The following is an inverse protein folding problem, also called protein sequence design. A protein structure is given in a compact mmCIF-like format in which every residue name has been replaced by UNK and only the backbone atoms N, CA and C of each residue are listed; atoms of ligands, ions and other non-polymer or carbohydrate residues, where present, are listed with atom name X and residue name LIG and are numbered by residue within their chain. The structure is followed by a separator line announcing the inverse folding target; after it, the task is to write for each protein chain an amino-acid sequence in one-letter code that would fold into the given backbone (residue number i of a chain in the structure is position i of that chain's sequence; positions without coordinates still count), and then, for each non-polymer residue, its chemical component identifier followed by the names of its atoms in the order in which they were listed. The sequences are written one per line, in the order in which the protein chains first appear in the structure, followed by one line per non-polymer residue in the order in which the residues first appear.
data_IF_293783813033
#
_entry.id   IF_293783813033
#
_cell.length_a   1.000
_cell.length_b   1.000
_cell.length_c   1.000
_cell.angle_alpha   90.00
_cell.angle_beta   90.00
_cell.angle_gamma   90.00
#
_symmetry.space_group_name_H-M   'P 1'
#
loop_
_entity.id
_entity.type
_entity.pdbx_description
1 polymer ?
#
# COMPACT_ATOMS: atom_id res chain seq x y z
N UNK A 1 -4.89 -9.89 -11.50
CA UNK A 1 -5.11 -8.50 -11.10
C UNK A 1 -3.70 -7.64 -11.18
N UNK A 2 -3.06 -7.74 -10.17
CA UNK A 2 -1.64 -7.22 -10.43
C UNK A 2 -1.23 -6.99 -11.61
N UNK A 3 -1.00 -8.39 -12.22
CA UNK A 3 0.00 -8.25 -13.75
C UNK A 3 -1.14 -7.49 -14.36
N UNK A 4 -2.07 -7.18 -14.48
CA UNK A 4 -3.28 -7.10 -15.64
C UNK A 4 -3.18 -5.29 -15.44
N UNK A 5 -3.02 -4.57 -14.34
CA UNK A 5 -2.46 -3.44 -14.07
C UNK A 5 -1.40 -2.56 -14.37
N UNK A 6 -0.64 -3.62 -13.99
CA UNK A 6 1.20 -3.33 -14.31
C UNK A 6 1.37 -3.49 -15.81
N UNK A 7 0.14 -4.35 -16.90
CA UNK A 7 0.93 -4.20 -18.16
C UNK A 7 -0.24 -3.12 -18.70
N UNK A 8 -1.49 -2.94 -18.39
CA UNK A 8 -2.18 -1.80 -19.27
C UNK A 8 -1.32 -0.35 -18.68
N UNK A 9 -0.48 0.07 -17.56
CA UNK A 9 0.22 1.47 -17.27
C UNK A 9 1.38 1.63 -17.95
N UNK A 10 1.82 0.65 -18.97
CA UNK A 10 2.97 0.82 -19.84
C UNK A 10 3.31 1.47 -20.76
N UNK A 11 1.92 1.82 -21.03
CA UNK A 11 2.07 2.44 -21.93
C UNK A 11 1.92 4.61 -22.31
N UNK A 12 1.56 4.85 -21.45
CA UNK A 12 1.40 6.04 -21.42
C UNK A 12 2.68 6.90 -20.32
N UNK A 13 3.80 7.56 -21.39
CA UNK A 13 4.31 8.57 -20.86
C UNK A 13 3.79 9.99 -20.47
N UNK A 14 3.11 10.27 -19.18
CA UNK A 14 2.04 11.43 -19.04
C UNK A 14 3.28 12.69 -18.63
N UNK A 15 4.54 12.60 -18.44
CA UNK A 15 5.41 13.08 -17.77
C UNK A 15 5.52 14.63 -18.93
N UNK A 16 5.06 14.78 -19.94
CA UNK A 16 5.33 16.45 -20.62
C UNK A 16 3.74 17.36 -20.48
N UNK A 17 2.34 16.37 -20.68
CA UNK A 17 1.47 16.92 -20.36
C UNK A 17 1.07 17.49 -19.37
N UNK A 18 1.89 16.96 -17.70
CA UNK A 18 1.67 17.60 -16.33
C UNK A 18 2.34 19.12 -16.20
N UNK A 19 3.53 19.05 -16.59
CA UNK A 19 3.66 20.28 -16.35
C UNK A 19 3.25 21.63 -17.12
N UNK A 20 2.19 21.50 -17.65
CA UNK A 20 1.27 22.53 -18.61
C UNK A 20 -0.11 22.71 -18.13
N UNK A 21 -0.62 21.62 -16.94
CA UNK A 21 -1.68 21.83 -16.32
C UNK A 21 -1.44 22.51 -15.36
N UNK A 22 -0.41 22.64 -14.18
CA UNK A 22 -0.10 23.11 -13.27
C UNK A 22 0.30 24.60 -12.91
N UNK A 23 0.43 25.31 -13.97
CA UNK A 23 0.56 26.93 -14.57
C UNK A 23 -0.69 27.65 -14.37
N UNK A 24 -1.76 27.85 -13.48
CA UNK A 24 -2.53 28.90 -13.73
C UNK A 24 -3.54 29.11 -12.01
N UNK A 25 -3.16 29.71 -10.97
CA UNK A 25 -4.73 30.36 -10.32
C UNK A 25 -4.59 30.14 -8.86
N UNK A 26 -4.70 30.58 -7.71
CA UNK A 26 -4.38 31.01 -6.86
C UNK A 26 -6.47 30.19 -5.97
N UNK A 27 -6.04 29.33 -5.47
CA UNK A 27 -7.30 28.97 -4.51
C UNK A 27 -6.93 27.92 -3.89
N UNK A 28 -7.32 27.41 -2.47
CA UNK A 28 -7.20 26.77 -1.42
C UNK A 28 -7.51 24.97 -1.77
N UNK A 29 -8.41 25.18 -2.48
CA UNK A 29 -8.57 23.75 -3.25
C UNK A 29 -8.08 23.51 -4.70
N UNK A 30 -7.48 24.44 -4.89
CA UNK A 30 -6.00 23.94 -5.91
C UNK A 30 -4.49 23.52 -5.33
N UNK A 31 -4.25 24.26 -4.27
CA UNK A 31 -3.64 23.92 -3.87
C UNK A 31 -3.63 22.19 -3.02
N UNK A 32 -4.74 22.04 -2.62
CA UNK A 32 -4.88 20.51 -1.64
C UNK A 32 -4.49 19.85 -3.10
N UNK A 33 -5.22 20.28 -4.30
CA UNK A 33 -4.94 18.85 -5.36
C UNK A 33 -3.45 18.95 -6.01
N UNK A 34 -2.84 19.67 -6.40
CA UNK A 34 -1.44 20.41 -6.84
C UNK A 34 -1.27 19.23 -5.72
N UNK A 35 -1.39 19.19 -4.63
CA UNK A 35 0.04 18.53 -3.66
C UNK A 35 -0.22 16.77 -3.62
N UNK A 36 -2.03 16.59 -3.78
CA UNK A 36 -2.11 15.21 -3.80
C UNK A 36 -1.51 14.68 -5.23
N UNK A 37 -1.18 15.80 -6.32
CA UNK A 37 -1.14 14.71 -7.59
C UNK A 37 0.46 14.58 -7.69
N UNK A 38 1.36 15.70 -7.31
CA UNK A 38 2.42 15.12 -6.38
C UNK A 38 2.74 14.34 -6.01
N UNK A 39 2.00 13.51 -4.99
CA UNK A 39 2.06 12.65 -3.97
C UNK A 39 1.74 11.22 -5.62
N UNK A 40 0.96 11.43 -5.96
CA UNK A 40 0.20 10.21 -6.82
C UNK A 40 1.75 9.95 -7.81
N UNK A 41 1.93 11.13 -8.45
CA UNK A 41 3.56 10.67 -9.09
C UNK A 41 4.64 10.51 -8.84
N UNK A 42 5.13 10.99 -7.12
CA UNK A 42 5.79 10.02 -6.27
C UNK A 42 5.82 8.85 -6.39
N UNK A 43 4.35 8.57 -5.98
CA UNK A 43 3.86 6.81 -6.01
C UNK A 43 3.90 5.83 -7.58
N UNK A 44 3.71 6.89 -8.32
CA UNK A 44 3.79 6.20 -9.46
C UNK A 44 5.48 5.77 -9.74
N UNK A 45 6.19 6.83 -9.66
CA UNK A 45 7.51 7.14 -10.27
C UNK A 45 8.29 5.54 -9.12
N UNK A 46 7.97 5.77 -7.83
CA UNK A 46 8.43 4.59 -7.04
C UNK A 46 7.80 3.03 -7.46
N UNK A 47 7.08 3.43 -7.73
CA UNK A 47 6.16 1.59 -8.40
C UNK A 47 7.13 1.40 -9.31
N UNK A 48 7.34 1.84 -10.36
CA UNK A 48 7.98 1.53 -11.48
C UNK A 48 9.05 1.41 -11.27
N UNK A 49 10.11 2.07 -10.49
CA UNK A 49 11.44 1.67 -10.39
C UNK A 49 11.72 0.93 -9.56
N UNK A 50 10.63 0.48 -8.04
CA UNK A 50 11.37 -0.37 -7.66
C UNK A 50 10.31 -1.93 -8.07
N UNK A 51 9.57 -2.11 -9.26
CA UNK A 51 8.98 -3.11 -9.69
C UNK A 51 10.19 -4.36 -9.81
N UNK A 52 10.99 -4.17 -10.39
CA UNK A 52 11.85 -4.98 -10.52
C UNK A 52 12.82 -5.66 -9.23
N UNK A 53 12.62 -4.58 -8.35
CA UNK A 53 13.14 -5.27 -6.72
C UNK A 53 12.29 -6.13 -6.13
N UNK A 54 10.89 -5.72 -6.04
CA UNK A 54 9.84 -6.25 -5.65
C UNK A 54 9.43 -7.73 -6.52
N UNK A 55 9.93 -7.74 -7.64
CA UNK A 55 9.80 -8.89 -8.13
C UNK A 55 10.99 -9.75 -8.12
N UNK A 56 12.07 -9.18 -7.79
CA UNK A 56 13.48 -9.86 -6.75
C UNK A 56 13.55 -10.25 -5.45
N UNK A 57 12.69 -9.26 -4.80
CA UNK A 57 11.69 -9.51 -3.27
C UNK A 57 11.05 -10.94 -2.93
N UNK A 58 10.16 -10.99 -4.34
CA UNK A 58 9.01 -12.07 -4.48
C UNK A 58 10.33 -13.23 -4.62
N UNK A 59 11.15 -13.53 -5.59
CA UNK A 59 12.46 -14.63 -5.74
C UNK A 59 13.00 -14.79 -4.93
N UNK A 60 13.23 -13.73 -3.69
CA UNK A 60 13.99 -14.16 -2.65
C UNK A 60 13.38 -14.97 -1.64
N UNK A 61 11.95 -14.51 -1.35
CA UNK A 61 11.33 -15.38 -0.53
C UNK A 61 11.50 -17.10 -0.96
N UNK A 62 11.46 -17.09 -2.12
CA UNK A 62 11.34 -18.37 -2.93
C UNK A 62 12.69 -19.04 -2.61
N UNK A 63 14.03 -18.54 -2.72
CA UNK A 63 15.45 -19.32 -2.95
C UNK A 63 15.44 -19.31 -1.30
N UNK A 64 15.05 -18.68 -0.40
CA UNK A 64 15.73 -18.52 1.14
C UNK A 64 15.18 -19.79 2.09
N UNK A 65 14.44 -21.01 1.59
CA UNK A 65 14.02 -21.76 2.27
C UNK A 65 12.57 -21.33 2.71
N UNK A 66 11.99 -20.21 3.02
CA UNK A 66 11.03 -20.25 3.47
C UNK A 66 9.77 -20.27 3.12
N UNK A 67 9.98 -20.89 1.83
CA UNK A 67 8.43 -21.51 0.66
C UNK A 67 7.70 -22.88 1.86
N UNK A 68 6.89 -22.57 1.92
CA UNK A 68 5.85 -23.45 3.05
C UNK A 68 6.12 -25.03 2.33
N UNK A 69 6.61 -26.03 3.74
CA UNK A 69 6.67 -27.35 3.37
C UNK A 69 5.77 -28.17 4.48
N UNK A 70 5.20 -28.02 4.96
CA UNK A 70 3.70 -28.58 5.66
C UNK A 70 2.61 -28.07 5.80
N UNK A 71 1.64 -28.89 5.37
CA UNK A 71 -0.06 -28.60 5.55
C UNK A 71 0.02 -27.19 6.40
N UNK A 72 0.63 -27.51 7.86
CA UNK A 72 0.27 -26.35 8.78
C UNK A 72 0.96 -25.12 7.86
N UNK A 73 2.09 -24.87 7.40
CA UNK A 73 2.92 -23.78 6.88
C UNK A 73 1.99 -23.74 5.70
N UNK A 74 1.35 -24.12 4.90
CA UNK A 74 0.49 -23.97 3.89
C UNK A 74 -0.86 -22.96 4.36
N UNK A 75 -0.93 -23.46 5.35
CA UNK A 75 -2.47 -22.97 5.47
C UNK A 75 -2.24 -21.71 6.45
N UNK A 76 -0.81 -21.38 7.21
CA UNK A 76 -0.49 -19.79 7.69
C UNK A 76 -0.56 -19.16 6.26
N UNK A 77 0.24 -19.35 5.36
CA UNK A 77 0.20 -18.84 4.20
C UNK A 77 -0.97 -18.27 3.35
N UNK A 78 -1.92 -19.29 3.10
CA UNK A 78 -3.08 -18.93 2.59
C UNK A 78 -4.31 -18.31 3.06
N UNK A 79 -4.15 -17.93 4.94
CA UNK A 79 -4.75 -17.27 5.66
C UNK A 79 -4.37 -15.62 5.53
N UNK A 80 -2.89 -15.62 5.16
CA UNK A 80 -2.75 -14.37 4.78
C UNK A 80 -2.67 -13.85 2.97
N UNK A 81 -2.54 -14.49 2.11
CA UNK A 81 -3.07 -14.66 0.76
C UNK A 81 -4.12 -14.08 0.78
N UNK A 82 -4.87 -15.02 1.43
CA UNK A 82 -7.04 -14.31 1.73
C UNK A 82 -6.68 -13.45 2.06
N UNK A 83 -6.29 -12.88 3.25
CA UNK A 83 -6.57 -11.44 3.47
C UNK A 83 -6.14 -10.31 2.97
N UNK A 84 -4.51 -10.54 2.48
CA UNK A 84 -3.89 -10.12 1.36
C UNK A 84 -5.12 -9.69 0.43
N UNK A 85 -5.68 -10.48 -0.59
CA UNK A 85 -7.12 -10.47 -1.51
C UNK A 85 -7.64 -9.94 -1.33
N UNK A 86 -8.60 -10.08 0.01
CA UNK A 86 -10.20 -9.57 0.60
C UNK A 86 -9.76 -7.93 0.85
N UNK A 87 -8.51 -7.56 1.10
CA UNK A 87 -8.26 -6.23 1.64
C UNK A 87 -8.42 -5.48 0.60
N UNK A 88 -6.94 -6.23 -0.45
CA UNK A 88 -7.20 -5.47 -2.06
C UNK A 88 -8.24 -4.63 -2.68
N UNK A 89 -9.20 -6.17 -2.65
CA UNK A 89 -10.21 -5.78 -3.55
C UNK A 89 -11.15 -5.06 -3.17
N UNK A 90 -11.39 -5.05 -1.39
CA UNK A 90 -12.00 -3.92 -0.63
C UNK A 90 -12.11 -2.68 -1.36
N UNK A 91 -10.63 -2.48 -0.67
CA UNK A 91 -9.82 -1.18 -0.46
C UNK A 91 -9.94 -0.46 -2.12
N UNK A 92 -9.86 -0.95 -3.07
CA UNK A 92 -9.62 -0.47 -4.83
C UNK A 92 -11.11 -0.41 -5.05
N UNK A 93 -12.55 -1.40 -4.45
CA UNK A 93 -13.80 -1.20 -4.21
C UNK A 93 -13.96 0.33 -4.50
N UNK A 94 -13.66 0.57 -3.06
CA UNK A 94 -13.74 1.64 -2.17
C UNK A 94 -13.42 2.88 -2.68
N UNK A 95 -12.16 2.81 -3.37
CA UNK A 95 -11.70 4.13 -4.07
C UNK A 95 -12.09 4.29 -4.93
N UNK A 96 -12.79 3.71 -5.96
CA UNK A 96 -13.48 3.61 -7.06
C UNK A 96 -14.90 3.94 -7.16
N UNK A 97 -15.54 3.67 -6.30
CA UNK A 97 -16.99 4.15 -5.42
C UNK A 97 -16.45 5.70 -5.20
N UNK A 98 -15.91 6.29 -4.33
CA UNK A 98 -15.51 7.25 -3.92
C UNK A 98 -14.97 8.53 -4.78
N UNK A 99 -14.16 8.21 -5.95
CA UNK A 99 -13.49 8.85 -6.86
C UNK A 99 -15.07 8.55 -8.58
N UNK A 100 -15.50 7.91 -8.40
CA UNK A 100 -16.92 7.62 -9.45
C UNK A 100 -18.02 8.87 -8.57
N UNK A 101 -18.20 8.50 -6.90
CA UNK A 101 -19.51 9.16 -6.61
C UNK A 101 -19.25 10.78 -6.30
N UNK A 102 -17.92 11.35 -5.88
CA UNK A 102 -17.45 12.55 -5.97
C UNK A 102 -17.70 12.97 -7.48
N UNK A 103 -16.87 12.52 -8.48
CA UNK A 103 -17.04 13.36 -10.03
C UNK A 103 -18.58 13.19 -10.50
N UNK A 104 -19.75 12.15 -10.09
CA UNK A 104 -20.94 12.22 -10.48
C UNK A 104 -21.63 13.39 -9.39
N UNK A 105 -21.06 13.90 -7.92
CA UNK A 105 -21.53 14.66 -7.12
C UNK A 105 -21.55 16.12 -7.96
N UNK A 106 -20.06 16.35 -8.27
CA UNK A 106 -19.94 17.79 -9.39
C UNK A 106 -20.43 18.21 -10.59
N UNK A 107 -20.88 16.96 -10.93
CA UNK A 107 -21.46 17.13 -12.35
C UNK A 107 -23.05 17.15 -12.60
N UNK A 108 -23.39 16.88 -11.09
CA UNK A 108 -24.94 17.31 -10.39
C UNK A 108 -25.15 18.40 -9.88
N UNK A 109 -23.72 19.21 -9.10
CA UNK A 109 -23.87 20.26 -8.85
C UNK A 109 -23.60 21.40 -10.06
N UNK A 110 -22.86 21.09 -10.97
CA UNK A 110 -22.82 22.41 -12.19
C UNK A 110 -24.41 22.31 -13.19
N UNK A 111 -24.97 23.18 -12.40
CA UNK A 111 -26.27 23.06 -13.01
C UNK A 111 -25.83 24.42 -14.41
N UNK A 112 -24.87 24.72 -15.03
CA UNK A 112 -24.46 25.82 -15.80
C UNK A 112 -23.60 24.99 -17.06
N UNK A 113 -24.03 24.36 -18.42
CA UNK A 113 -22.88 24.71 -19.16
C UNK A 113 -21.67 25.63 -19.31
N UNK A 114 -20.69 24.75 -19.53
CA UNK A 114 -19.52 25.32 -19.62
C UNK A 114 -18.92 25.46 -18.31
N UNK A 115 -19.01 25.05 -17.09
CA UNK A 115 -18.17 25.05 -15.95
C UNK A 115 -17.61 23.82 -15.78
N UNK A 116 -16.32 23.12 -16.25
CA UNK A 116 -15.51 21.82 -15.57
C UNK A 116 -15.71 21.58 -14.33
N UNK A 117 -15.68 20.33 -14.34
CA UNK A 117 -16.43 19.55 -12.56
C UNK A 117 -14.26 20.01 -12.13
N UNK A 118 -13.49 20.07 -12.57
CA UNK A 118 -12.46 20.25 -12.39
C UNK A 118 -11.56 21.24 -12.87
N UNK A 119 -11.47 22.32 -12.57
CA UNK A 119 -11.22 23.78 -13.16
C UNK A 119 -9.15 23.10 -13.86
N UNK A 120 -9.25 23.46 -14.59
CA UNK A 120 -8.17 23.34 -15.33
C UNK A 120 -7.68 23.91 -16.90
N UNK A 121 -6.53 24.57 -17.06
CA UNK A 121 -5.72 25.51 -17.71
C UNK A 121 -5.61 24.66 -19.12
N UNK A 122 -6.61 24.69 -20.43
CA UNK A 122 -6.78 23.98 -21.55
C UNK A 122 -6.51 24.98 -22.67
N UNK A 123 -5.19 24.51 -23.38
CA UNK A 123 -5.13 25.61 -24.24
C UNK A 123 -6.27 25.57 -25.92
N UNK A 124 -7.13 25.01 -25.54
CA UNK A 124 -8.67 25.11 -26.27
C UNK A 124 -9.40 25.69 -25.85
N UNK A 125 -10.47 26.06 -26.63
CA UNK A 125 -11.63 26.59 -25.92
C UNK A 125 -12.81 25.47 -26.00
N UNK A 126 -13.43 25.17 -25.35
CA UNK A 126 -14.52 24.24 -24.80
C UNK A 126 -16.08 24.52 -24.92
N UNK A 127 -16.08 25.93 -25.12
CA UNK A 127 -17.32 26.59 -25.59
C UNK A 127 -18.27 25.15 -26.65
N UNK A 128 -17.43 25.05 -27.40
CA UNK A 128 -18.48 23.29 -28.16
C UNK A 128 -19.51 22.38 -27.48
N UNK A 129 -20.05 22.22 -27.61
CA UNK A 129 -21.13 20.74 -26.48
C UNK A 129 -19.78 19.60 -26.76
N UNK A 130 -19.64 19.37 -27.92
CA UNK A 130 -18.93 18.16 -28.20
C UNK A 130 -17.37 18.13 -27.75
N UNK A 131 -16.52 19.82 -27.47
CA UNK A 131 -15.12 19.91 -26.91
C UNK A 131 -15.17 19.28 -25.65
N UNK A 132 -16.51 20.28 -24.96
CA UNK A 132 -16.58 19.85 -23.11
C UNK A 132 -17.00 18.34 -22.85
N UNK A 133 -17.95 17.75 -23.56
CA UNK A 133 -18.00 16.88 -23.41
C UNK A 133 -16.67 15.50 -23.60
N UNK A 134 -15.83 15.75 -24.17
CA UNK A 134 -15.14 15.63 -24.21
C UNK A 134 -13.94 15.07 -23.44
N UNK A 135 -13.73 16.60 -23.02
CA UNK A 135 -13.18 17.33 -21.74
C UNK A 135 -13.58 16.65 -20.46
N UNK A 136 -14.62 16.52 -20.34
CA UNK A 136 -15.43 16.19 -18.90
C UNK A 136 -15.04 14.21 -18.81
N UNK A 137 -14.83 13.84 -20.15
CA UNK A 137 -14.42 11.96 -20.45
C UNK A 137 -13.01 12.13 -20.01
N UNK A 138 -12.45 12.88 -20.32
CA UNK A 138 -10.65 12.94 -20.43
C UNK A 138 -10.88 13.15 -19.02
N UNK A 139 -11.31 14.51 -17.95
CA UNK A 139 -11.05 14.67 -16.49
C UNK A 139 -11.51 12.93 -15.16
N UNK A 140 -12.80 12.43 -15.68
CA UNK A 140 -12.94 11.51 -15.68
C UNK A 140 -12.62 10.30 -15.44
N UNK A 141 -11.95 10.02 -16.62
CA UNK A 141 -10.39 9.12 -16.69
C UNK A 141 -9.51 9.16 -16.15
N UNK A 142 -8.56 10.23 -15.84
CA UNK A 142 -7.50 10.81 -15.49
C UNK A 142 -8.03 11.03 -13.53
N UNK A 143 -8.84 11.14 -13.36
CA UNK A 143 -9.23 10.70 -12.06
C UNK A 143 -9.15 9.16 -11.39
N UNK A 144 -9.81 8.94 -12.30
CA UNK A 144 -10.07 7.22 -12.25
C UNK A 144 -8.79 6.34 -12.29
N UNK A 145 -7.75 6.99 -13.14
CA UNK A 145 -6.33 6.38 -13.15
C UNK A 145 -5.78 6.63 -11.96
N UNK A 146 -5.85 8.01 -11.73
CA UNK A 146 -5.03 8.45 -10.22
C UNK A 146 -4.82 7.49 -8.91
N UNK A 147 -6.42 7.82 -8.57
CA UNK A 147 -7.37 6.81 -7.75
C UNK A 147 -6.83 4.93 -7.88
N UNK A 148 -6.50 4.77 -8.53
CA UNK A 148 -6.07 3.30 -9.17
C UNK A 148 -4.67 3.69 -8.88
N UNK A 149 -3.68 4.22 -9.09
CA UNK A 149 -2.80 4.17 -9.07
C UNK A 149 -2.10 4.36 -7.59
N UNK A 150 -3.03 5.43 -6.52
CA UNK A 150 -2.82 5.20 -5.11
C UNK A 150 -3.18 3.79 -4.57
N UNK A 151 -4.55 3.52 -5.26
CA UNK A 151 -4.90 2.10 -4.40
C UNK A 151 -4.13 0.86 -4.60
N UNK A 152 -3.54 0.66 -5.46
CA UNK A 152 -2.28 -0.07 -5.98
C UNK A 152 -1.18 0.23 -5.08
N UNK A 153 -0.69 1.44 -4.84
CA UNK A 153 0.24 1.53 -3.83
C UNK A 153 0.51 1.38 -2.53
N UNK A 154 -0.90 1.80 -1.91
CA UNK A 154 -1.26 1.34 -0.67
C UNK A 154 -1.54 -0.21 0.03
N UNK A 155 -1.96 -1.14 -0.96
CA UNK A 155 -2.34 -2.32 -1.34
C UNK A 155 -1.13 -3.40 -1.71
N UNK A 156 -0.71 -2.63 -2.16
CA UNK A 156 0.72 -3.42 -2.51
C UNK A 156 2.14 -2.39 -1.15
N UNK A 157 1.90 -1.97 -0.40
CA UNK A 157 2.62 -1.61 0.84
C UNK A 157 2.19 -2.80 1.79
N UNK A 158 0.46 -2.57 2.11
CA UNK A 158 0.29 -3.54 2.76
C UNK A 158 0.46 -5.19 2.72
N UNK A 159 0.80 -5.72 1.35
CA UNK A 159 0.08 -6.76 1.21
C UNK A 159 2.11 -7.43 1.27
N UNK A 160 3.02 -6.40 0.96
CA UNK A 160 4.46 -6.83 0.91
C UNK A 160 4.29 -7.26 2.72
N UNK A 161 4.24 -6.06 3.63
CA UNK A 161 4.24 -6.29 5.02
C UNK A 161 3.84 -7.26 5.75
N UNK A 162 2.36 -7.69 4.95
CA UNK A 162 1.55 -8.74 5.36
C UNK A 162 2.34 -9.84 5.02
N UNK A 163 3.09 -10.53 3.70
CA UNK A 163 4.06 -11.33 3.31
C UNK A 163 5.41 -11.45 4.64
N UNK A 164 6.09 -10.16 4.84
CA UNK A 164 6.74 -10.74 5.53
C UNK A 164 6.21 -11.36 7.28
N UNK A 165 5.30 -10.50 7.55
CA UNK A 165 4.75 -11.08 8.77
C UNK A 165 4.48 -12.88 8.39
N UNK A 166 4.27 -13.26 7.28
CA UNK A 166 3.45 -14.72 6.88
C UNK A 166 4.82 -15.70 7.01
N UNK A 167 5.63 -14.95 6.46
CA UNK A 167 7.16 -15.59 6.94
C UNK A 167 7.76 -15.89 8.25
N UNK A 168 7.62 -14.59 9.34
CA UNK A 168 7.56 -14.68 10.44
C UNK A 168 7.14 -15.75 11.21
N UNK A 169 5.72 -15.68 10.95
CA UNK A 169 4.79 -16.69 11.31
C UNK A 169 4.91 -18.16 11.16
N UNK A 170 5.73 -18.37 9.61
CA UNK A 170 6.07 -19.82 9.27
C UNK A 170 7.55 -19.95 10.08
N UNK A 171 8.63 -19.18 10.20
CA UNK A 171 9.61 -19.26 10.83
C UNK A 171 9.36 -19.53 12.08
N UNK A 172 8.25 -19.09 13.25
CA UNK A 172 8.23 -19.39 14.62
C UNK A 172 7.46 -20.90 14.53
N UNK A 173 6.58 -20.95 13.80
CA UNK A 173 5.90 -22.33 13.51
C UNK A 173 7.03 -23.61 13.05
N UNK A 174 7.74 -23.67 12.42
CA UNK A 174 9.03 -24.22 12.43
C UNK A 174 10.16 -24.29 13.76
N UNK A 175 10.38 -22.94 14.38
CA UNK A 175 11.00 -23.36 15.22
C UNK A 175 10.65 -23.70 16.83
N UNK A 176 9.18 -23.73 16.85
CA UNK A 176 8.08 -24.56 17.94
C UNK A 176 8.21 -25.56 17.42
N UNK A 177 8.03 -26.37 16.21
CA UNK A 177 7.65 -27.83 15.80
C UNK A 177 9.19 -28.64 16.30
N UNK A 178 9.93 -27.75 15.71
CA UNK A 178 11.66 -28.40 16.33
C UNK A 178 11.96 -28.59 16.99
N UNK A 179 11.85 -27.39 18.39
CA UNK A 179 12.28 -27.45 19.53
C UNK A 179 11.32 -28.43 20.56
N UNK A 180 9.98 -29.01 19.71
CA UNK A 180 9.62 -29.71 20.78
C UNK A 180 9.66 -31.28 20.00
N UNK A 181 10.23 -31.37 19.11
CA UNK A 181 10.76 -32.67 18.73
C UNK A 181 12.43 -32.96 19.34
N UNK A 182 12.91 -31.88 19.21
CA UNK A 182 14.36 -31.74 19.99
C UNK A 182 14.45 -32.26 21.77
N UNK A 183 13.36 -31.60 22.67
CA UNK A 183 12.86 -31.92 23.69
C UNK A 183 12.25 -33.44 24.14
N UNK A 184 11.24 -33.91 23.17
CA UNK A 184 11.11 -35.45 22.84
C UNK A 184 12.11 -36.37 22.50
N UNK A 185 13.22 -36.21 21.82
CA UNK A 185 14.34 -36.87 21.73
C UNK A 185 15.11 -36.92 22.67
N UNK A 186 15.00 -36.01 23.26
CA UNK A 186 16.13 -36.24 24.16
C UNK A 186 15.67 -36.74 25.78
N UNK A 187 14.31 -37.04 25.56
CA UNK A 187 13.63 -37.45 26.79
C UNK A 187 13.39 -39.35 26.44
N UNK A 188 13.15 -39.55 25.34
CA UNK A 188 13.25 -40.59 24.67
C UNK A 188 13.99 -41.49 24.85
N UNK A 189 15.59 -40.66 24.34
CA UNK A 189 17.01 -42.16 24.14
C UNK A 189 17.91 -41.61 24.79
N UNK A 190 19.16 -42.17 25.52
CA UNK A 190 20.22 -41.81 25.66
C UNK A 190 20.98 -41.72 23.93
N UNK A 191 20.32 -40.95 23.01
CA UNK A 191 20.80 -40.46 22.09
C UNK A 191 22.44 -40.21 22.05
N UNK A 192 23.08 -40.94 21.27
CA UNK A 192 24.89 -40.36 20.98
C UNK A 192 24.44 -38.98 21.13
N UNK A 193 25.30 -38.17 22.27
CA UNK A 193 24.95 -36.93 22.42
C UNK A 193 25.60 -36.09 21.23
N UNK A 194 26.97 -36.57 20.36
CA UNK A 194 27.36 -35.73 19.09
C UNK A 194 26.42 -35.76 18.01
N UNK A 195 25.46 -37.02 17.95
CA UNK A 195 24.58 -36.96 16.46
C UNK A 195 23.16 -36.18 17.30
N UNK A 196 22.63 -35.45 18.56
CA UNK A 196 21.97 -34.70 18.38
C UNK A 196 22.58 -33.57 18.75
N UNK A 197 23.62 -32.88 18.91
CA UNK A 197 24.62 -32.07 19.12
C UNK A 197 24.67 -31.46 17.27
N UNK A 198 24.59 -32.07 16.39
CA UNK A 198 25.13 -32.38 15.05
C UNK A 198 23.51 -31.70 14.51
N UNK A 199 22.11 -32.09 14.83
CA UNK A 199 20.98 -32.18 14.00
C UNK A 199 20.70 -30.54 15.25
N UNK A 200 20.69 -30.27 16.16
CA UNK A 200 20.46 -29.16 16.94
C UNK A 200 20.85 -27.90 16.23
N UNK A 201 22.82 -28.18 15.72
CA UNK A 201 23.37 -26.97 15.32
C UNK A 201 23.03 -26.48 13.95
N UNK A 202 22.84 -27.49 13.57
CA UNK A 202 22.52 -27.60 11.76
C UNK A 202 20.97 -27.15 11.32
N UNK A 203 20.30 -27.27 12.64
CA UNK A 203 18.76 -26.91 12.63
C UNK A 203 18.55 -24.79 13.28
N UNK A 204 19.66 -24.91 14.28
CA UNK A 204 19.75 -23.19 14.35
C UNK A 204 20.74 -22.39 13.76
N UNK A 205 21.39 -23.17 12.83
CA UNK A 205 22.41 -22.15 11.64
C UNK A 205 21.29 -22.05 10.18
N UNK A 206 20.56 -22.92 10.11
CA UNK A 206 19.11 -22.81 9.13
C UNK A 206 18.11 -21.85 9.39
N UNK A 207 18.23 -21.93 10.80
CA UNK A 207 17.04 -20.87 11.50
C UNK A 207 17.51 -19.64 11.67
N UNK A 208 18.87 -19.42 11.81
CA UNK A 208 19.27 -18.24 11.68
C UNK A 208 19.70 -17.30 10.29
N UNK A 209 19.88 -18.33 9.34
CA UNK A 209 20.16 -17.93 8.13
C UNK A 209 18.69 -17.33 7.37
N UNK A 210 17.89 -18.15 7.68
CA UNK A 210 16.71 -18.11 7.15
C UNK A 210 15.78 -16.47 8.52
N UNK A 211 16.56 -16.36 9.08
CA UNK A 211 15.61 -14.91 10.18
C UNK A 211 16.97 -13.64 9.42
N UNK A 212 17.92 -14.12 9.33
CA UNK A 212 18.78 -12.67 8.58
C UNK A 212 18.93 -13.04 7.37
N UNK A 213 17.39 -13.65 6.38
CA UNK A 213 17.00 -13.10 5.13
C UNK A 213 16.01 -12.42 5.15
N UNK A 214 15.02 -12.91 6.16
CA UNK A 214 13.88 -11.87 7.05
C UNK A 214 14.04 -10.43 6.90
N UNK A 215 15.17 -10.50 7.82
CA UNK A 215 15.75 -9.13 8.07
C UNK A 215 16.08 -8.10 7.04
N UNK A 216 17.03 -9.17 6.18
CA UNK A 216 17.72 -8.28 4.68
C UNK A 216 16.33 -8.06 3.74
N UNK A 217 15.80 -8.91 3.96
CA UNK A 217 14.10 -8.07 3.13
C UNK A 217 13.18 -7.49 3.55
N UNK A 218 13.07 -7.21 4.87
CA UNK A 218 12.35 -6.13 5.43
C UNK A 218 13.18 -4.70 5.10
N UNK A 219 14.54 -5.04 5.47
CA UNK A 219 15.67 -3.74 5.50
C UNK A 219 15.38 -3.07 3.87
N UNK A 220 15.13 -3.66 2.72
CA UNK A 220 15.33 -3.45 1.56
C UNK A 220 13.75 -2.70 1.10
N UNK A 221 12.77 -3.57 1.74
CA UNK A 221 11.38 -3.20 1.60
C UNK A 221 11.30 -1.50 2.65
N UNK A 222 11.55 -1.09 3.37
CA UNK A 222 12.14 -0.46 4.23
C UNK A 222 12.52 0.79 3.18
N UNK A 223 13.53 1.05 3.02
CA UNK A 223 14.32 1.29 1.79
C UNK A 223 13.71 1.77 0.37
N UNK A 224 12.94 1.09 0.30
CA UNK A 224 11.71 1.19 -0.70
C UNK A 224 10.82 2.29 -0.73
N UNK A 225 10.33 1.94 0.17
CA UNK A 225 8.63 2.60 0.45
C UNK A 225 9.60 4.16 1.75
N UNK A 226 10.04 4.09 2.09
CA UNK A 226 10.66 5.24 3.29
C UNK A 226 10.47 6.44 2.65
N UNK A 227 11.16 6.60 1.33
CA UNK A 227 10.95 8.21 0.85
C UNK A 227 9.56 8.62 0.66
N UNK A 228 8.76 7.74 0.05
CA UNK A 228 7.34 8.04 -0.37
C UNK A 228 6.63 8.29 0.77
N UNK A 229 6.75 6.94 1.67
CA UNK A 229 5.68 7.36 3.22
C UNK A 229 5.98 8.58 3.95
N UNK A 230 7.37 9.16 3.94
CA UNK A 230 7.73 10.25 4.47
C UNK A 230 7.43 11.37 4.05
N UNK A 231 7.48 11.49 2.30
CA UNK A 231 6.48 12.34 1.78
C UNK A 231 5.19 12.46 2.02
N UNK A 232 4.16 11.20 1.81
CA UNK A 232 2.74 10.96 2.11
C UNK A 232 2.43 11.40 3.55
N UNK A 233 3.53 11.46 4.57
CA UNK A 233 2.63 12.00 5.81
C UNK A 233 2.96 13.34 5.83
N UNK A 234 4.25 13.86 5.76
CA UNK A 234 3.84 15.34 5.26
C UNK A 234 2.60 15.69 4.57
N UNK A 235 2.58 15.41 3.79
CA UNK A 235 1.45 16.08 2.84
C UNK A 235 0.10 15.47 3.15
N UNK A 236 -0.22 14.43 3.79
CA UNK A 236 -1.76 14.09 5.13
C UNK A 236 -1.47 14.98 6.07
N UNK A 237 -0.68 15.32 6.86
CA UNK A 237 -0.53 16.00 7.49
C UNK A 237 -0.68 17.52 7.91
N UNK A 238 -0.60 17.92 6.48
CA UNK A 238 -0.27 19.39 6.09
C UNK A 238 -2.61 19.75 5.58
N UNK A 239 -2.70 18.84 4.78
CA UNK A 239 -3.97 18.29 4.09
C UNK A 239 -4.94 18.19 5.16
N UNK A 240 -4.44 17.28 6.48
CA UNK A 240 -5.23 17.34 7.61
C UNK A 240 -5.88 18.34 7.85
N UNK A 241 -4.85 19.22 8.71
CA UNK A 241 -4.40 21.04 9.28
C UNK A 241 -5.49 21.79 8.32
N UNK A 242 -5.45 21.62 7.01
CA UNK A 242 -6.33 22.35 5.88
C UNK A 242 -7.71 22.11 6.34
N UNK A 243 -7.81 21.16 5.75
CA UNK A 243 -9.27 20.48 6.16
C UNK A 243 -9.80 20.54 7.06
N UNK A 244 -9.19 20.44 8.28
CA UNK A 244 -9.92 20.97 9.82
C UNK A 244 -10.09 22.14 9.78
N UNK A 245 -9.00 23.14 9.21
CA UNK A 245 -9.50 24.19 9.26
C UNK A 245 -11.01 24.99 8.39
N UNK A 246 -11.06 24.29 7.33
CA UNK A 246 -12.20 24.71 6.39
C UNK A 246 -13.31 24.06 6.90
N UNK A 247 -13.42 22.65 7.83
CA UNK A 247 -14.54 22.50 8.41
C UNK A 247 -15.01 23.15 9.52
N UNK A 248 -14.11 24.25 10.19
CA UNK A 248 -14.59 24.52 11.20
C UNK A 248 -15.23 25.70 10.60
N UNK A 249 -15.03 26.18 9.70
CA UNK A 249 -15.75 27.78 9.21
C UNK A 249 -17.12 27.34 8.52
N UNK A 250 -17.08 26.12 7.53
CA UNK A 250 -18.62 25.50 7.19
C UNK A 250 -19.58 25.23 7.97
N UNK A 251 -20.43 25.66 7.44
CA UNK A 251 -22.10 25.73 8.83
C UNK A 251 -22.30 24.32 8.49
N UNK A 252 -22.90 23.38 9.62
CA UNK A 252 -22.83 21.87 9.84
C UNK A 252 -23.79 21.31 8.62
N UNK A 253 -23.76 20.07 8.20
CA UNK A 253 -24.99 19.13 7.10
C UNK A 253 -25.27 20.26 6.06
N UNK A 254 -23.90 21.02 5.62
CA UNK A 254 -24.07 21.61 3.91
C UNK A 254 -23.26 20.84 3.19
N UNK A 255 -23.63 20.61 1.78
CA UNK A 255 -23.02 19.27 1.09
C UNK A 255 -21.52 19.61 1.15
N UNK A 256 -21.02 20.59 1.55
CA UNK A 256 -19.43 20.99 1.36
C UNK A 256 -18.64 20.74 2.58
N UNK A 257 -19.32 20.75 3.33
CA UNK A 257 -19.23 20.01 5.21
C UNK A 257 -19.24 18.88 5.08
N UNK A 258 -20.19 18.22 4.43
CA UNK A 258 -20.38 16.92 4.18
C UNK A 258 -18.88 16.28 3.67
N UNK A 259 -18.70 16.32 2.58
CA UNK A 259 -17.71 16.19 1.18
C UNK A 259 -16.48 16.23 2.32
N UNK A 260 -16.17 17.58 2.69
CA UNK A 260 -14.67 17.91 3.41
C UNK A 260 -14.67 16.78 4.85
N UNK A 261 -15.67 16.89 5.50
CA UNK A 261 -15.91 15.24 6.92
C UNK A 261 -15.48 14.32 6.22
N UNK A 262 -15.76 13.62 5.00
CA UNK A 262 -15.75 12.39 4.21
C UNK A 262 -14.10 11.98 3.89
N UNK A 263 -13.48 13.26 3.23
CA UNK A 263 -12.55 13.73 3.10
C UNK A 263 -11.48 13.20 4.71
N UNK A 264 -11.66 13.63 5.21
CA UNK A 264 -10.93 13.86 6.53
C UNK A 264 -10.88 11.87 7.13
N UNK A 265 -12.04 11.70 6.90
CA UNK A 265 -12.38 10.29 7.22
C UNK A 265 -11.70 9.33 6.82
N UNK A 266 -11.58 9.58 4.89
CA UNK A 266 -10.73 8.81 4.13
C UNK A 266 -9.09 8.95 4.59
N UNK A 267 -8.81 10.00 4.41
CA UNK A 267 -7.47 10.31 4.55
C UNK A 267 -6.87 9.81 5.99
N UNK A 268 -7.69 9.90 7.16
CA UNK A 268 -7.54 9.65 8.17
C UNK A 268 -7.04 8.16 8.47
N UNK A 269 -8.16 7.21 7.53
CA UNK A 269 -8.08 5.95 7.40
C UNK A 269 -6.94 5.01 6.79
N UNK A 270 -6.35 6.06 5.58
CA UNK A 270 -5.29 5.53 4.56
C UNK A 270 -3.94 5.62 5.69
N UNK A 271 -3.63 6.72 6.74
CA UNK A 271 -2.20 6.86 7.16
C UNK A 271 -2.52 5.68 8.24
N UNK A 272 -4.10 5.53 9.00
CA UNK A 272 -4.41 4.04 9.75
C UNK A 272 -3.48 2.93 9.56
N UNK A 273 -3.90 2.20 8.14
CA UNK A 273 -3.62 1.71 7.36
C UNK A 273 -2.29 0.97 7.42
N UNK A 274 -1.42 1.92 6.72
CA UNK A 274 0.16 2.39 7.14
C UNK A 274 0.61 2.22 7.92
N UNK A 275 -0.02 2.61 9.48
CA UNK A 275 0.34 2.37 10.79
C UNK A 275 0.18 1.02 11.15
N UNK A 276 -1.33 0.55 10.75
CA UNK A 276 -1.41 -1.08 11.58
C UNK A 276 -0.51 -2.06 10.98
N UNK A 277 -0.17 -1.92 9.60
CA UNK A 277 1.04 -2.34 8.72
C UNK A 277 2.02 -2.90 9.33
N UNK A 278 2.76 -1.37 9.61
CA UNK A 278 3.79 -1.58 9.85
C UNK A 278 4.20 -2.06 11.38
N UNK A 279 2.95 -1.54 12.32
CA UNK A 279 3.07 -1.81 13.90
C UNK A 279 3.37 -3.67 13.87
N UNK A 280 2.42 -3.87 13.02
CA UNK A 280 1.93 -5.36 13.12
C UNK A 280 3.21 -6.24 12.90
N UNK A 281 4.05 -5.78 11.70
CA UNK A 281 5.71 -6.55 11.66
C UNK A 281 6.58 -6.11 12.89
N UNK A 282 6.60 -4.68 13.37
CA UNK A 282 7.48 -4.65 14.47
C UNK A 282 6.65 -5.44 15.68
N UNK A 283 5.80 -5.42 16.34
CA UNK A 283 5.11 -6.81 16.81
C UNK A 283 5.78 -8.01 16.65
N UNK A 284 5.51 -8.74 15.68
CA UNK A 284 5.73 -10.06 15.06
C UNK A 284 7.28 -10.44 15.11
N UNK A 285 8.21 -9.22 14.74
CA UNK A 285 9.64 -9.12 15.02
C UNK A 285 9.60 -9.34 16.40
N UNK A 286 9.22 -8.52 17.26
CA UNK A 286 9.55 -8.30 18.80
C UNK A 286 9.35 -10.00 19.74
N UNK A 287 7.76 -10.38 18.96
CA UNK A 287 7.33 -11.36 19.73
C UNK A 287 8.55 -13.01 19.43
N UNK A 288 9.02 -13.08 18.08
CA UNK A 288 10.19 -13.58 17.89
C UNK A 288 11.65 -13.60 18.67
N UNK A 289 11.84 -12.69 19.33
CA UNK A 289 12.96 -12.67 20.35
C UNK A 289 12.59 -13.09 21.58
N UNK A 290 11.25 -13.50 21.91
CA UNK A 290 11.04 -13.40 22.88
C UNK A 290 11.00 -14.86 23.50
N UNK A 291 10.81 -16.09 22.12
CA UNK A 291 11.00 -16.97 22.29
C UNK A 291 12.05 -17.46 22.12
N UNK A 292 13.65 -16.56 22.03
CA UNK A 292 15.29 -17.04 22.75
C UNK A 292 15.14 -16.56 23.96
N UNK A 293 14.32 -16.36 24.75
CA UNK A 293 14.69 -16.14 26.43
C UNK A 293 13.96 -17.76 27.10
N UNK A 294 12.95 -18.40 26.98
CA UNK A 294 12.59 -19.33 27.34
C UNK A 294 13.44 -20.52 26.57
#
# INVERSE_FOLDING_TARGET
MFIVCVKIFGVFRWRRQFLIICRGFESPEFELRTTDEIAIQKRYDNTIRWRKQILKISRSFEMSGLEPRTPDELAIQKQYDKAIRIFCLAYTIMCDVASSGTTFGRLFEIRRLNILPYRIYLPYNYSKPFLYRFTISLQFITVFIGSNIDAGFDTLFYGVMLQIISKINILKHRLKVTVTTLVEIYDKKPCNIQDYNEIEEKFFANWIKSHNAIISLYDQIEFAFSEVIFIQYSFSALSLCITVYLISQLEVFTTEFMGNFAYLIAATCEIFVFCIAANQVTFEVRNTLYIHQL
#
